data_IF_372972758683
#
_entry.id   IF_372972758683
#
_cell.length_a   1.000
_cell.length_b   1.000
_cell.length_c   1.000
_cell.angle_alpha   90.00
_cell.angle_beta   90.00
_cell.angle_gamma   90.00
#
_symmetry.space_group_name_H-M   'P 1'
#
loop_
_entity.id
_entity.type
_entity.pdbx_description
1 polymer ?
#
# COMPACT_ATOMS: atom_id res chain seq x y z
N UNK A 1 14.84 -7.03 -7.62
CA UNK A 1 13.98 -5.98 -8.46
C UNK A 1 14.05 -4.62 -7.61
N UNK A 2 15.10 -4.39 -8.63
CA UNK A 2 15.31 -2.71 -7.47
C UNK A 2 14.05 -1.19 -7.71
N UNK A 3 13.18 -1.67 -9.08
CA UNK A 3 11.84 -0.89 -9.20
C UNK A 3 10.93 -1.43 -8.04
N UNK A 4 10.79 -1.96 -7.02
CA UNK A 4 9.82 -2.32 -5.99
C UNK A 4 10.87 -2.32 -4.99
N UNK A 5 11.85 -1.23 -4.95
CA UNK A 5 12.55 -1.19 -3.70
C UNK A 5 12.83 0.45 -3.62
N UNK A 6 12.07 0.98 -4.74
CA UNK A 6 12.82 2.69 -4.87
C UNK A 6 11.42 3.47 -4.85
N UNK A 7 11.63 4.33 -4.43
CA UNK A 7 10.33 5.42 -4.59
C UNK A 7 9.93 5.76 -6.23
N UNK A 8 8.78 5.96 -6.43
CA UNK A 8 8.46 6.02 -7.62
C UNK A 8 7.19 7.24 -7.78
N UNK A 9 6.26 7.56 -8.70
CA UNK A 9 5.18 8.51 -8.75
C UNK A 9 4.56 7.88 -7.86
N UNK A 10 4.21 6.82 -8.02
CA UNK A 10 2.84 6.29 -7.09
C UNK A 10 3.39 5.85 -5.71
N UNK A 11 4.75 5.50 -5.42
CA UNK A 11 4.74 5.07 -4.02
C UNK A 11 6.07 5.79 -3.76
N UNK A 12 5.88 7.02 -3.69
CA UNK A 12 6.98 8.19 -2.91
C UNK A 12 7.21 8.44 -1.70
N UNK A 13 8.08 8.51 -0.97
CA UNK A 13 8.78 8.89 0.33
C UNK A 13 9.45 9.70 0.46
N UNK A 14 9.70 10.61 1.87
CA UNK A 14 10.64 11.31 1.78
C UNK A 14 11.99 10.32 2.67
N UNK A 15 13.23 10.72 2.43
CA UNK A 15 14.07 9.19 3.52
C UNK A 15 13.91 9.74 4.76
N UNK A 16 13.73 10.79 5.20
CA UNK A 16 13.52 11.14 6.62
C UNK A 16 12.97 11.69 7.40
N UNK A 17 11.52 11.73 6.21
CA UNK A 17 10.48 12.12 6.17
C UNK A 17 9.38 11.23 7.37
N UNK A 18 8.54 11.77 8.36
CA UNK A 18 7.71 10.66 8.86
C UNK A 18 6.89 9.36 8.96
N UNK A 19 6.77 9.27 7.68
CA UNK A 19 6.30 7.61 7.02
C UNK A 19 7.48 7.21 7.23
N UNK A 20 8.65 7.24 7.11
CA UNK A 20 10.19 6.06 6.88
C UNK A 20 9.92 6.31 8.13
N UNK A 21 10.12 7.29 9.43
CA UNK A 21 10.79 6.93 10.51
C UNK A 21 9.04 6.03 11.05
N UNK A 22 8.24 5.95 11.20
CA UNK A 22 7.14 5.16 11.52
C UNK A 22 7.02 3.66 11.05
N UNK A 23 7.84 3.60 9.88
CA UNK A 23 7.90 2.49 8.96
C UNK A 23 8.97 1.73 10.49
N UNK A 24 10.56 2.40 10.19
CA UNK A 24 11.03 1.63 11.18
C UNK A 24 10.81 1.43 12.37
N UNK A 25 9.81 1.80 13.49
CA UNK A 25 9.27 1.49 14.15
C UNK A 25 8.45 0.12 14.42
N UNK A 26 7.99 -0.19 12.98
CA UNK A 26 7.14 -1.32 12.73
C UNK A 26 8.01 -2.43 12.82
N UNK A 27 9.47 -1.80 12.48
CA UNK A 27 10.18 -3.16 12.05
C UNK A 27 10.24 -4.25 12.53
N UNK A 28 10.08 -5.93 12.32
CA UNK A 28 10.69 -6.76 12.78
C UNK A 28 11.44 -7.77 12.43
N UNK A 29 12.00 -8.70 13.56
CA UNK A 29 13.02 -9.70 12.94
C UNK A 29 13.13 -10.40 11.90
N UNK A 30 11.92 -10.51 10.90
CA UNK A 30 11.65 -11.17 9.43
C UNK A 30 10.98 -10.05 8.35
N UNK A 31 11.34 -10.00 7.32
CA UNK A 31 10.27 -9.68 6.08
C UNK A 31 8.99 -10.06 6.97
N UNK A 32 8.39 -10.65 6.95
CA UNK A 32 6.95 -11.26 7.01
C UNK A 32 6.51 -11.29 8.36
N UNK A 33 7.25 -10.78 9.11
CA UNK A 33 6.66 -9.78 10.55
C UNK A 33 6.39 -8.91 10.24
N UNK A 34 7.61 -8.29 9.45
CA UNK A 34 7.41 -6.78 9.18
C UNK A 34 6.44 -6.13 8.35
N UNK A 35 5.90 -6.98 7.16
CA UNK A 35 5.27 -7.01 6.23
C UNK A 35 3.50 -7.20 7.44
N UNK A 36 3.14 -8.15 8.03
CA UNK A 36 2.35 -8.26 8.72
C UNK A 36 2.28 -6.70 9.66
N UNK A 37 3.13 -6.40 10.44
CA UNK A 37 3.03 -5.30 10.97
C UNK A 37 2.92 -3.73 10.71
N UNK A 38 2.88 -3.61 9.39
CA UNK A 38 2.90 -2.56 8.13
C UNK A 38 1.08 -2.55 7.51
N UNK A 39 1.16 -3.71 7.59
CA UNK A 39 -0.14 -4.27 7.25
C UNK A 39 -0.85 -3.72 8.22
N UNK A 40 -1.02 -4.14 9.69
CA UNK A 40 -2.22 -4.04 10.34
C UNK A 40 -2.12 -2.51 10.78
N UNK A 41 -0.61 -1.36 10.51
CA UNK A 41 -0.68 -0.17 11.32
C UNK A 41 -1.87 0.25 9.69
N UNK A 42 -1.40 -0.06 9.02
CA UNK A 42 -2.34 0.75 7.43
C UNK A 42 -3.80 0.74 7.57
N UNK A 43 -4.12 -0.61 7.81
CA UNK A 43 -5.57 -1.40 7.53
C UNK A 43 -6.44 -0.38 8.93
N UNK A 44 -5.72 -0.62 10.28
CA UNK A 44 -6.34 -0.48 11.20
C UNK A 44 -6.14 0.92 11.87
N UNK A 45 -5.29 1.81 11.55
CA UNK A 45 -5.11 2.85 11.90
C UNK A 45 -5.22 4.34 11.17
N UNK A 46 -6.15 3.70 9.84
CA UNK A 46 -6.03 4.62 8.54
C UNK A 46 -8.01 4.82 8.21
N UNK A 47 -8.68 5.40 8.47
CA UNK A 47 -10.08 5.43 7.74
C UNK A 47 -10.41 5.25 6.46
N UNK A 48 -10.80 4.48 5.60
CA UNK A 48 -11.05 5.14 4.51
C UNK A 48 -12.22 6.15 4.05
N UNK A 49 -11.79 7.16 2.78
CA UNK A 49 -12.22 8.16 2.74
C UNK A 49 -12.89 8.14 1.84
N UNK A 50 -14.66 7.80 2.32
CA UNK A 50 -15.55 7.79 1.24
C UNK A 50 -16.00 9.06 0.43
N UNK A 51 -15.77 10.27 1.01
CA UNK A 51 -15.70 11.41 0.37
C UNK A 51 -14.60 11.68 -0.63
N UNK A 52 -13.62 11.55 -0.48
CA UNK A 52 -12.37 11.38 -1.53
C UNK A 52 -13.11 10.32 -2.73
N UNK A 53 -13.40 9.23 -1.78
CA UNK A 53 -13.48 8.54 -2.98
C UNK A 53 -14.73 8.98 -3.98
N UNK A 54 -16.12 9.20 -3.74
CA UNK A 54 -17.00 9.77 -4.14
C UNK A 54 -16.61 11.48 -5.22
N UNK A 55 -15.61 11.89 -5.07
CA UNK A 55 -15.09 13.31 -5.76
C UNK A 55 -13.74 12.88 -7.09
N UNK A 56 -13.06 11.16 -6.87
CA UNK A 56 -12.43 10.92 -7.79
C UNK A 56 -12.89 9.82 -8.32
N UNK A 57 -14.63 9.68 -8.14
CA UNK A 57 -15.21 8.91 -9.22
C UNK A 57 -15.20 9.29 -10.85
N UNK A 58 -15.01 8.60 -11.47
CA UNK A 58 -14.05 8.97 -13.03
C UNK A 58 -13.38 9.44 -13.47
N UNK A 59 -12.64 10.09 -12.34
CA UNK A 59 -11.42 10.64 -12.27
C UNK A 59 -10.54 9.95 -12.92
N UNK A 60 -9.33 10.17 -14.17
CA UNK A 60 -8.19 9.70 -14.24
C UNK A 60 -7.25 10.73 -13.91
N UNK A 61 -5.80 9.56 -14.15
CA UNK A 61 -4.63 10.31 -13.30
C UNK A 61 -4.34 11.00 -11.82
N UNK A 62 -4.85 10.58 -10.83
CA UNK A 62 -4.77 10.54 -9.84
C UNK A 62 -3.58 9.97 -9.35
N UNK A 63 -2.80 10.57 -8.71
CA UNK A 63 -1.62 10.52 -7.90
C UNK A 63 -1.67 10.37 -6.83
N UNK A 64 -2.06 8.60 -5.45
CA UNK A 64 -1.72 9.40 -4.21
C UNK A 64 -0.19 9.60 -3.41
N UNK A 65 -0.26 10.19 -2.56
CA UNK A 65 0.82 11.20 -1.90
C UNK A 65 0.88 10.31 -0.61
N UNK A 66 1.45 9.63 -0.28
CA UNK A 66 1.95 8.78 0.73
C UNK A 66 2.14 9.44 1.94
N UNK A 67 2.76 10.52 2.01
CA UNK A 67 2.63 11.37 3.36
C UNK A 67 1.83 12.39 3.66
N UNK A 68 0.94 13.20 2.67
CA UNK A 68 -0.28 13.32 2.90
C UNK A 68 -1.37 12.31 3.55
N UNK A 69 -0.88 11.19 3.05
CA UNK A 69 -2.12 10.00 3.30
C UNK A 69 -1.82 10.04 5.14
N UNK A 70 -0.78 9.84 5.22
CA UNK A 70 0.38 9.43 6.58
C UNK A 70 -0.10 9.84 7.64
N UNK A 71 -0.26 11.46 7.28
CA UNK A 71 -0.49 12.89 8.18
C UNK A 71 -2.51 12.99 8.45
N UNK A 72 -2.57 12.64 6.91
CA UNK A 72 -4.75 13.18 7.59
C UNK A 72 -4.88 11.53 7.94
N UNK A 73 -4.48 10.44 8.06
CA UNK A 73 -5.05 9.54 8.29
C UNK A 73 -5.84 8.86 7.97
N UNK A 74 -6.33 8.91 6.65
CA UNK A 74 -7.87 8.68 5.79
C UNK A 74 -7.29 8.56 4.50
N UNK A 75 -7.57 7.87 3.34
CA UNK A 75 -7.86 7.60 2.46
C UNK A 75 -8.56 6.80 1.63
N UNK A 76 -8.22 6.78 0.42
CA UNK A 76 -9.02 5.48 -0.62
C UNK A 76 -7.91 4.49 -0.68
N UNK A 77 -8.50 3.30 -1.30
CA UNK A 77 -7.62 1.91 -1.35
C UNK A 77 -6.45 2.23 -2.24
N UNK A 78 -6.73 2.96 -3.22
CA UNK A 78 -4.64 3.81 -3.56
C UNK A 78 -4.05 4.80 -2.92
N UNK A 79 -4.21 5.30 -1.98
CA UNK A 79 -3.33 6.02 -1.06
C UNK A 79 -3.09 4.94 0.34
N UNK A 80 -4.32 4.13 0.50
CA UNK A 80 -3.90 3.36 1.41
C UNK A 80 -2.59 2.02 1.12
N UNK A 81 -2.73 1.52 0.30
CA UNK A 81 -1.97 0.92 -0.69
C UNK A 81 -0.94 1.06 -0.87
N UNK A 82 -0.37 2.74 -2.08
CA UNK A 82 0.39 3.23 -1.83
C UNK A 82 1.12 3.60 -0.23
N UNK A 83 0.14 4.38 0.52
CA UNK A 83 1.34 4.26 1.91
C UNK A 83 2.07 3.27 2.33
N UNK A 84 1.34 1.79 2.24
CA UNK A 84 1.64 0.89 2.77
C UNK A 84 3.36 0.03 2.10
N UNK A 85 3.40 0.54 0.61
CA UNK A 85 4.02 -0.04 -0.46
C UNK A 85 5.60 0.93 -0.19
N UNK A 86 4.96 2.29 -0.08
CA UNK A 86 6.24 3.18 0.57
C UNK A 86 7.22 3.05 1.70
N UNK A 87 6.25 2.40 2.90
CA UNK A 87 6.31 2.08 4.21
C UNK A 87 7.66 0.86 3.90
N UNK A 88 7.32 -0.06 3.12
CA UNK A 88 7.78 -1.38 3.02
C UNK A 88 8.97 -1.10 2.26
N UNK A 89 9.39 -0.31 1.12
CA UNK A 89 10.01 -0.14 -0.03
C UNK A 89 11.67 0.58 0.86
N UNK A 90 10.77 1.60 2.30
CA UNK A 90 11.67 2.19 2.73
C UNK A 90 12.30 1.48 3.80
N UNK A 91 11.83 0.27 4.02
CA UNK A 91 12.82 -0.95 5.12
C UNK A 91 13.53 -1.71 4.24
N UNK A 92 13.57 -1.48 2.90
CA UNK A 92 13.93 -2.46 2.12
C UNK A 92 13.34 -3.46 1.69
N UNK A 93 12.12 -3.92 1.77
CA UNK A 93 11.04 -5.05 1.32
C UNK A 93 10.68 -4.79 0.29
N UNK A 94 11.01 -5.33 -1.12
CA UNK A 94 10.50 -5.58 -2.45
C UNK A 94 8.83 -5.61 -2.37
N UNK A 95 8.36 -4.23 -3.07
CA UNK A 95 6.82 -4.15 -2.50
C UNK A 95 5.95 -3.76 -3.75
N UNK A 96 5.42 -4.06 -4.60
CA UNK A 96 4.73 -3.86 -5.95
C UNK A 96 3.24 -3.28 -5.17
N UNK A 97 2.98 -2.35 -6.06
CA UNK A 97 1.54 -1.53 -6.13
C UNK A 97 0.77 -2.03 -7.10
N UNK A 98 -0.64 -2.89 -6.73
CA UNK A 98 -0.99 -3.75 -7.61
C UNK A 98 -2.42 -2.97 -7.95
N UNK A 99 -2.45 -2.61 -9.29
CA UNK A 99 -3.68 -1.97 -9.66
C UNK A 99 -4.72 -2.94 -10.07
N UNK A 100 -5.93 -3.27 -10.01
CA UNK A 100 -6.64 -4.30 -10.98
C UNK A 100 -8.12 -3.94 -10.47
N UNK A 101 -8.52 -5.22 -10.68
CA UNK A 101 -10.10 -5.33 -9.91
C UNK A 101 -10.47 -6.57 -9.24
N UNK A 102 -11.54 -6.32 -8.30
CA UNK A 102 -12.17 -6.93 -7.43
C UNK A 102 -13.62 -7.17 -7.93
N UNK A 103 -13.98 -8.38 -8.47
CA UNK A 103 -15.23 -8.59 -8.71
C UNK A 103 -15.75 -7.60 -10.15
N UNK A 104 -14.66 -6.90 -10.91
CA UNK A 104 -14.88 -6.40 -11.81
C UNK A 104 -14.78 -4.55 -11.54
N UNK A 105 -14.65 -4.55 -10.11
CA UNK A 105 -14.31 -3.38 -9.25
C UNK A 105 -13.10 -2.78 -9.23
N UNK A 106 -12.73 -1.70 -9.62
CA UNK A 106 -11.01 -0.96 -9.77
C UNK A 106 -11.22 -1.07 -8.34
N UNK A 107 -9.80 -1.58 -7.77
CA UNK A 107 -9.27 -1.27 -6.23
C UNK A 107 -7.14 -1.45 -6.80
N UNK A 108 -7.37 -1.02 -5.54
CA UNK A 108 -5.64 -1.17 -5.51
C UNK A 108 -5.18 -2.38 -3.97
N UNK A 109 -4.29 -2.70 -4.15
CA UNK A 109 -3.55 -3.19 -2.93
C UNK A 109 -1.87 -3.71 -3.67
N UNK A 110 -1.50 -4.49 -2.68
CA UNK A 110 0.31 -4.94 -2.36
C UNK A 110 0.80 -6.15 -2.82
N UNK A 111 1.57 -6.57 -3.30
CA UNK A 111 1.88 -7.56 -3.24
C UNK A 111 3.46 -7.49 -2.69
N UNK A 112 3.95 -7.87 -1.49
CA UNK A 112 5.23 -7.89 -0.47
C UNK A 112 6.12 -8.60 -0.76
N UNK A 113 7.26 -8.80 -1.28
CA UNK A 113 8.08 -9.90 -0.69
C UNK A 113 8.50 -10.18 0.49
N UNK A 114 8.47 -11.32 0.71
CA UNK A 114 8.82 -11.54 2.39
C UNK A 114 10.31 -12.21 2.49
N UNK A 115 10.82 -12.23 1.19
CA UNK A 115 12.09 -13.40 1.37
C UNK A 115 12.36 -14.60 0.50
N UNK A 116 11.30 -15.17 0.35
CA UNK A 116 10.48 -16.13 0.03
C UNK A 116 9.50 -16.67 -1.22
N UNK A 117 8.47 -15.57 -1.15
CA UNK A 117 7.14 -15.75 -1.91
C UNK A 117 6.61 -14.47 -1.37
N UNK A 118 6.02 -13.88 -2.82
CA UNK A 118 5.51 -12.88 -2.49
C UNK A 118 3.62 -12.56 -1.83
N UNK A 119 3.64 -11.79 -1.04
CA UNK A 119 2.37 -12.21 -0.33
C UNK A 119 1.19 -10.73 -0.68
N UNK A 120 -0.26 -11.21 -1.18
CA UNK A 120 -0.99 -10.23 -1.35
C UNK A 120 -1.40 -9.95 0.27
N UNK A 121 -1.43 -8.47 0.17
CA UNK A 121 -2.19 -7.29 1.29
C UNK A 121 -2.88 -6.30 0.83
N UNK A 122 -4.08 -6.48 1.51
CA UNK A 122 -5.25 -5.51 0.99
C UNK A 122 -5.39 -4.71 2.42
N UNK A 123 -4.95 -3.44 2.22
CA UNK A 123 -4.46 -2.51 3.69
C UNK A 123 -6.53 -2.06 3.41
N UNK A 124 -7.08 -1.90 2.55
CA UNK A 124 -8.83 -1.52 2.68
C UNK A 124 -9.48 -2.73 3.10
N UNK A 125 -9.52 -3.86 2.08
CA UNK A 125 -10.37 -4.57 2.62
C UNK A 125 -10.26 -5.20 3.68
N UNK A 126 -9.04 -5.45 4.56
CA UNK A 126 -8.69 -6.51 5.89
C UNK A 126 -9.23 -7.44 5.70
N UNK A 127 -8.71 -8.24 6.70
CA UNK A 127 -8.31 -9.44 6.76
C UNK A 127 -7.95 -10.61 5.27
N UNK A 128 -8.50 -11.83 4.82
CA UNK A 128 -8.01 -12.70 3.83
C UNK A 128 -9.27 -12.79 2.82
N UNK A 129 -9.31 -12.10 1.81
CA UNK A 129 -10.05 -12.02 0.72
C UNK A 129 -9.43 -13.34 -0.60
N UNK A 130 -10.77 -14.26 -1.17
CA UNK A 130 -10.41 -15.04 -2.11
C UNK A 130 -9.30 -14.23 -3.28
N UNK A 131 -8.54 -15.27 -3.72
CA UNK A 131 -7.51 -14.83 -4.52
C UNK A 131 -8.22 -14.68 -6.23
N UNK A 132 -9.23 -15.44 -6.07
CA UNK A 132 -10.07 -15.70 -7.36
C UNK A 132 -10.61 -14.35 -7.63
N UNK A 133 -11.02 -13.46 -6.76
CA UNK A 133 -12.10 -12.41 -7.08
C UNK A 133 -11.37 -11.37 -7.29
N UNK A 134 -9.72 -11.44 -7.17
CA UNK A 134 -8.34 -10.33 -7.66
C UNK A 134 -7.73 -10.45 -9.07
N UNK A 135 -7.73 -9.76 -10.34
CA UNK A 135 -7.45 -9.68 -11.22
C UNK A 135 -6.60 -8.63 -11.40
N UNK A 136 -5.04 -8.87 -11.54
CA UNK A 136 -4.18 -7.59 -11.72
C UNK A 136 -4.28 -7.05 -13.20
N UNK A 137 -4.25 -5.73 -13.01
CA UNK A 137 -3.82 -5.01 -14.31
C UNK A 137 -2.38 -4.62 -15.00
N UNK A 138 -1.83 -3.61 -13.44
CA UNK A 138 -0.88 -3.16 -12.94
C UNK A 138 0.10 -3.24 -11.99
N UNK A 139 1.53 -3.31 -12.07
CA UNK A 139 2.40 -3.35 -10.60
C UNK A 139 3.47 -2.25 -10.80
N UNK A 140 2.97 -1.27 -10.10
CA UNK A 140 3.55 0.21 -9.75
C UNK A 140 4.68 -0.53 -8.79
#
# INVERSE_FOLDING_TARGET
MPSFLEPSKYCSWLSEGKLAMQAKKLEKGSSRDTITEVYRFVSTKFNYDGEKAAQLSGTRGYVPDPEETYESRKGICFDKASLMCAMLRSLGIPAKLVVGTIDGVSHAWVSAFDGDKWMKCDPTMGGWQDESEYVERYEL
#
